data_IF_090889640260
#
_entry.id   IF_090889640260
#
_cell.length_a   1.000
_cell.length_b   1.000
_cell.length_c   1.000
_cell.angle_alpha   90.00
_cell.angle_beta   90.00
_cell.angle_gamma   90.00
#
_symmetry.space_group_name_H-M   'P 1'
#
loop_
_entity.id
_entity.type
_entity.pdbx_description
1 polymer ?
#
# COMPACT_ATOMS: atom_id res chain seq x y z
N UNK A 1 -6.43 -5.88 24.73
CA UNK A 1 -5.50 -6.82 25.01
C UNK A 1 -4.27 -6.95 23.79
N UNK A 2 -3.14 -6.77 23.82
CA UNK A 2 -2.33 -6.70 22.42
C UNK A 2 -1.80 -7.63 21.72
N UNK A 3 -1.62 -7.31 20.22
CA UNK A 3 -1.68 -8.39 18.73
C UNK A 3 0.02 -8.67 19.55
N UNK A 4 -0.32 -10.10 19.74
CA UNK A 4 0.93 -11.04 20.32
C UNK A 4 1.93 -11.42 18.74
N UNK A 5 3.13 -10.96 19.60
CA UNK A 5 4.44 -10.14 18.44
C UNK A 5 5.41 -11.59 17.78
N UNK A 6 4.85 -12.67 16.54
CA UNK A 6 5.40 -13.08 15.71
C UNK A 6 5.49 -12.84 14.74
N UNK A 7 4.29 -12.46 14.06
CA UNK A 7 4.29 -12.41 12.78
C UNK A 7 4.24 -10.72 12.15
N UNK A 8 4.44 -9.48 13.30
CA UNK A 8 4.39 -8.21 12.91
C UNK A 8 5.36 -7.54 11.86
N UNK A 9 6.02 -8.60 11.16
CA UNK A 9 6.99 -7.97 10.01
C UNK A 9 6.29 -7.55 8.59
N UNK A 10 5.05 -7.60 8.08
CA UNK A 10 4.69 -7.03 7.29
C UNK A 10 3.16 -6.67 7.48
N UNK A 11 2.65 -5.88 8.24
CA UNK A 11 1.36 -4.74 8.02
C UNK A 11 1.76 -3.80 6.88
N UNK A 12 0.61 -3.81 6.00
CA UNK A 12 0.28 -2.58 4.84
C UNK A 12 0.50 -1.46 6.31
N UNK A 13 0.79 -0.03 5.35
CA UNK A 13 0.82 0.69 5.81
C UNK A 13 -0.49 1.11 6.17
N UNK A 14 -1.73 1.48 5.05
CA UNK A 14 -3.15 0.76 5.45
C UNK A 14 -3.59 -0.07 4.98
N UNK A 15 -4.85 -0.70 5.49
CA UNK A 15 -6.11 -1.20 5.04
C UNK A 15 -7.21 -1.20 5.22
N UNK A 16 -7.38 -0.91 3.77
CA UNK A 16 -8.88 -0.76 3.69
C UNK A 16 -10.26 -1.90 3.85
N UNK A 17 -11.38 -1.71 4.58
CA UNK A 17 -11.81 -2.81 4.42
C UNK A 17 -13.41 -2.67 5.03
N UNK A 18 -14.29 -3.42 4.42
CA UNK A 18 -15.64 -3.58 4.27
C UNK A 18 -16.02 -5.33 4.27
N UNK A 19 -17.05 -5.41 5.54
CA UNK A 19 -17.30 -6.98 5.37
C UNK A 19 -16.28 -8.17 4.76
N UNK A 20 -16.19 -8.38 3.92
CA UNK A 20 -15.15 -9.39 3.42
C UNK A 20 -14.12 -8.97 2.29
N UNK A 21 -14.07 -7.64 1.92
CA UNK A 21 -13.61 -7.12 0.87
C UNK A 21 -12.42 -6.54 1.98
N UNK A 22 -11.21 -5.91 1.12
CA UNK A 22 -10.15 -5.55 1.65
C UNK A 22 -8.91 -4.94 0.59
N UNK A 23 -8.69 -4.12 0.69
CA UNK A 23 -7.13 -3.55 -0.39
C UNK A 23 -5.95 -2.74 1.20
N UNK A 24 -5.05 -3.67 0.54
CA UNK A 24 -3.67 -3.19 0.98
C UNK A 24 -3.06 -2.07 0.46
N UNK A 25 -2.44 -0.84 1.18
CA UNK A 25 -2.04 0.50 0.13
C UNK A 25 -0.93 0.56 0.90
N UNK A 26 0.08 0.89 0.47
CA UNK A 26 1.78 1.15 1.05
C UNK A 26 1.98 2.48 -0.10
N UNK A 27 2.68 3.43 1.20
CA UNK A 27 3.56 4.45 0.98
C UNK A 27 4.63 4.64 0.59
N UNK A 28 5.20 4.94 -0.83
CA UNK A 28 6.34 4.65 -0.99
C UNK A 28 6.79 5.78 -1.26
N UNK A 29 7.80 5.97 -0.10
CA UNK A 29 8.36 7.55 0.46
C UNK A 29 10.39 7.48 -0.16
N UNK A 30 10.51 6.47 -0.45
CA UNK A 30 11.52 6.53 -1.08
C UNK A 30 12.03 7.01 -2.84
N UNK A 31 11.16 7.00 -3.24
CA UNK A 31 11.60 7.35 -5.04
C UNK A 31 9.94 7.23 -5.75
N UNK A 32 9.87 8.10 -6.83
CA UNK A 32 8.88 7.98 -7.94
C UNK A 32 8.10 6.44 -7.96
N UNK A 33 7.24 6.35 -9.24
CA UNK A 33 7.07 5.38 -9.62
C UNK A 33 8.13 4.74 -10.75
N UNK A 34 8.74 5.63 -10.95
CA UNK A 34 10.20 5.53 -11.58
C UNK A 34 11.16 4.39 -11.53
N UNK A 35 10.73 4.65 -9.98
CA UNK A 35 12.04 3.67 -9.10
C UNK A 35 13.16 3.87 -9.19
N UNK A 36 13.29 5.27 -9.23
CA UNK A 36 15.12 6.05 -9.39
C UNK A 36 15.16 6.60 -8.09
N UNK A 37 16.64 5.97 -7.85
CA UNK A 37 17.24 6.43 -6.12
C UNK A 37 17.97 6.98 -6.40
N UNK A 38 18.43 8.01 -5.36
CA UNK A 38 19.39 8.69 -4.95
C UNK A 38 20.34 9.00 -4.30
N UNK A 39 20.00 8.01 -3.08
CA UNK A 39 20.77 7.55 -2.12
C UNK A 39 20.58 6.32 -1.79
N UNK A 40 21.19 6.15 -0.59
CA UNK A 40 21.84 4.60 -0.05
C UNK A 40 20.31 4.49 0.46
N UNK A 41 19.70 5.34 1.43
CA UNK A 41 18.54 5.09 2.15
C UNK A 41 17.35 4.72 1.23
N UNK A 42 17.86 6.07 0.18
CA UNK A 42 16.33 5.38 -0.73
C UNK A 42 16.61 4.11 -1.14
N UNK A 43 17.85 3.75 -1.85
CA UNK A 43 17.93 2.30 -1.95
C UNK A 43 17.43 0.84 -1.51
N UNK A 44 17.95 1.26 0.10
CA UNK A 44 17.41 0.41 0.94
C UNK A 44 15.91 0.76 1.44
N UNK A 45 15.26 1.42 1.69
CA UNK A 45 13.80 1.40 1.50
C UNK A 45 13.19 1.17 0.50
N UNK A 46 13.41 1.39 -0.72
CA UNK A 46 13.18 0.35 -1.93
C UNK A 46 13.13 -0.79 -1.85
N UNK A 47 14.32 -1.55 -1.88
CA UNK A 47 14.86 -2.90 -1.47
C UNK A 47 14.00 -3.93 -0.32
N UNK A 48 13.28 -2.95 1.06
CA UNK A 48 12.58 -2.96 1.96
C UNK A 48 11.09 -3.30 0.96
N UNK A 49 10.82 -2.37 0.68
CA UNK A 49 9.52 -2.14 -0.48
C UNK A 49 9.59 -3.50 -1.20
N UNK A 50 10.77 -4.23 -1.96
CA UNK A 50 10.60 -5.37 -2.46
C UNK A 50 10.23 -6.65 -2.45
N UNK A 51 11.03 -6.47 -0.92
CA UNK A 51 10.82 -7.79 -0.07
C UNK A 51 9.13 -7.67 0.49
N UNK A 52 8.61 -6.66 0.65
CA UNK A 52 7.03 -6.66 1.38
C UNK A 52 6.09 -7.22 -0.37
N UNK A 53 6.55 -6.51 -1.27
CA UNK A 53 5.74 -6.89 -2.34
C UNK A 53 5.94 -8.32 -2.66
N UNK A 54 7.04 -9.39 -2.47
CA UNK A 54 7.20 -10.48 -2.37
C UNK A 54 6.44 -11.45 -1.64
N UNK A 55 6.22 -10.66 -0.31
CA UNK A 55 5.20 -11.31 0.56
C UNK A 55 4.00 -11.28 -0.14
N UNK A 56 3.48 -9.95 -0.60
CA UNK A 56 1.99 -10.07 -0.86
C UNK A 56 1.63 -10.64 -2.34
N UNK A 57 2.78 -10.42 -3.14
CA UNK A 57 2.51 -12.01 -4.10
C UNK A 57 2.40 -13.42 -4.10
N UNK A 58 3.21 -13.68 -2.72
CA UNK A 58 3.35 -14.69 -2.45
C UNK A 58 1.61 -15.72 -2.02
N UNK A 59 1.12 -14.62 -1.66
CA UNK A 59 -0.56 -14.39 -1.17
C UNK A 59 -1.31 -14.12 -2.12
N UNK A 60 -0.84 -14.07 -3.47
CA UNK A 60 -1.33 -13.38 -4.55
C UNK A 60 -2.27 -12.17 -4.56
N UNK A 61 -1.97 -11.32 -3.66
CA UNK A 61 -2.46 -10.10 -3.37
C UNK A 61 -1.69 -8.80 -3.78
N UNK A 62 -2.29 -8.27 -4.66
CA UNK A 62 -1.82 -6.39 -5.33
C UNK A 62 -1.96 -5.37 -4.51
N UNK A 63 -0.87 -4.75 -3.80
CA UNK A 63 -1.44 -3.87 -2.96
C UNK A 63 -1.48 -2.17 -3.84
N UNK A 64 -2.10 -1.54 -3.62
CA UNK A 64 -2.13 -0.15 -4.11
C UNK A 64 -0.51 0.73 -3.09
N UNK A 65 -0.02 1.08 -4.29
CA UNK A 65 1.00 2.08 -3.83
C UNK A 65 1.31 3.36 -4.54
N UNK A 66 1.68 4.42 -3.52
CA UNK A 66 1.33 5.67 -3.30
C UNK A 66 2.83 5.73 -3.22
N UNK A 67 3.13 6.66 -4.44
CA UNK A 67 4.28 6.94 -5.04
C UNK A 67 4.31 8.49 -4.69
N UNK A 68 5.77 9.08 -4.61
CA UNK A 68 6.23 10.55 -4.32
C UNK A 68 5.06 10.94 -5.40
N UNK A 69 5.73 10.83 -6.46
CA UNK A 69 4.78 11.32 -7.84
C UNK A 69 3.37 11.80 -7.80
N UNK A 70 2.61 10.98 -7.01
CA UNK A 70 1.47 10.91 -6.87
C UNK A 70 0.71 11.74 -5.74
N UNK A 71 1.63 11.88 -4.56
CA UNK A 71 2.13 12.75 -3.54
C UNK A 71 2.02 13.91 -3.41
N UNK A 72 2.60 14.17 -4.70
CA UNK A 72 3.02 15.71 -5.46
C UNK A 72 1.21 16.12 -6.44
N UNK A 73 0.65 15.25 -6.28
CA UNK A 73 -0.56 15.56 -7.15
C UNK A 73 -1.66 15.22 -6.34
N UNK A 74 -2.37 16.10 -5.61
CA UNK A 74 -3.49 15.65 -4.55
C UNK A 74 -4.75 15.32 -5.05
N UNK A 75 -5.39 16.12 -6.53
CA UNK A 75 -6.18 15.82 -7.06
C UNK A 75 -6.05 14.36 -7.59
N UNK A 76 -5.66 14.20 -7.68
CA UNK A 76 -5.26 12.40 -8.40
C UNK A 76 -5.53 11.44 -7.51
N UNK A 77 -4.50 12.07 -6.70
CA UNK A 77 -4.35 11.15 -5.10
C UNK A 77 -5.95 10.66 -4.39
N UNK A 78 -6.91 11.87 -4.35
CA UNK A 78 -8.16 12.01 -3.89
C UNK A 78 -8.80 10.88 -4.42
N UNK A 79 -8.76 11.49 -6.06
CA UNK A 79 -9.81 10.18 -6.90
C UNK A 79 -9.10 8.61 -6.37
N UNK A 80 -7.96 8.56 -6.78
CA UNK A 80 -7.62 7.27 -6.03
C UNK A 80 -8.57 6.76 -4.93
N UNK A 81 -8.18 7.67 -3.89
CA UNK A 81 -8.83 7.65 -2.58
C UNK A 81 -10.43 6.66 -2.90
N UNK A 82 -10.78 7.98 -3.25
CA UNK A 82 -12.43 7.72 -3.56
C UNK A 82 -12.49 6.44 -4.35
N UNK A 83 -12.17 6.23 -5.05
CA UNK A 83 -12.25 4.89 -6.01
C UNK A 83 -12.18 3.70 -5.60
N UNK A 84 -10.91 3.23 -4.05
CA UNK A 84 -10.62 2.53 -3.51
C UNK A 84 -11.71 2.30 -2.31
N UNK A 85 -12.16 3.26 -1.70
CA UNK A 85 -13.45 3.72 -1.00
C UNK A 85 -14.66 2.93 -1.54
N UNK A 86 -14.86 3.44 -2.91
CA UNK A 86 -16.03 3.00 -3.57
C UNK A 86 -16.49 1.19 -3.66
N UNK A 87 -14.99 0.95 -4.27
CA UNK A 87 -14.49 -0.62 -4.91
C UNK A 87 -14.40 -1.31 -3.89
N UNK A 88 -13.98 -0.98 -2.54
CA UNK A 88 -14.20 -1.89 -1.24
C UNK A 88 -15.30 -1.66 -0.68
N UNK A 89 -16.52 -0.58 -0.51
CA UNK A 89 -18.04 -0.70 -0.29
C UNK A 89 -18.59 -1.68 -1.41
N UNK A 90 -18.25 -1.71 -2.41
CA UNK A 90 -19.20 -2.19 -3.26
C UNK A 90 -19.04 -3.91 -3.53
N UNK A 91 -17.46 -4.00 -2.97
CA UNK A 91 -17.26 -5.30 -3.12
C UNK A 91 -17.54 -6.38 -1.66
N UNK A 92 -17.61 -5.40 -0.54
CA UNK A 92 -17.77 -5.80 0.62
C UNK A 92 -19.17 -5.54 0.85
N UNK A 93 -20.34 -5.00 0.13
CA UNK A 93 -21.81 -4.58 0.84
C UNK A 93 -22.18 -3.39 1.51
N UNK A 94 -21.73 -3.10 1.83
CA UNK A 94 -21.48 -1.79 3.04
C UNK A 94 -21.90 -0.78 1.70
N UNK A 95 -23.26 -0.65 1.31
CA UNK A 95 -23.97 0.10 0.25
C UNK A 95 -24.91 0.85 1.49
#
# INVERSE_FOLDING_TARGET
>A
QPIRARDARHRADFTLRCGAARRFIEVVGCCGSDRITRNDDERLWLARLDRRLAVYAAQGIVPVLIHLDLLAQPARLRTLCDDLVRTVAREGGCS
#
